data_IF_932357718927
#
_entry.id   IF_932357718927
#
_cell.length_a   1.000
_cell.length_b   1.000
_cell.length_c   1.000
_cell.angle_alpha   90.00
_cell.angle_beta   90.00
_cell.angle_gamma   90.00
#
_symmetry.space_group_name_H-M   'P 1'
#
loop_
_entity.id
_entity.type
_entity.pdbx_description
1 polymer ?
#
# COMPACT_ATOMS: atom_id res chain seq x y z
N UNK A 1 -23.42 -9.21 -15.32
CA UNK A 1 -23.01 -8.24 -14.59
C UNK A 1 -22.74 -8.49 -13.14
N UNK A 2 -22.75 -9.56 -12.63
CA UNK A 2 -21.79 -10.23 -11.47
C UNK A 2 -20.34 -11.02 -12.31
N UNK A 3 -20.29 -11.34 -12.76
CA UNK A 3 -18.93 -12.06 -13.51
C UNK A 3 -17.87 -10.95 -13.68
N UNK A 4 -18.52 -9.51 -14.58
CA UNK A 4 -17.77 -8.40 -14.49
C UNK A 4 -17.30 -7.45 -12.63
N UNK A 5 -18.11 -7.53 -12.27
CA UNK A 5 -18.02 -7.35 -11.00
C UNK A 5 -16.72 -7.85 -10.15
N UNK A 6 -17.77 -9.27 -10.43
CA UNK A 6 -16.37 -10.48 -9.98
C UNK A 6 -15.23 -10.11 -9.97
N UNK A 7 -14.81 -10.27 -11.45
CA UNK A 7 -13.35 -10.35 -12.45
C UNK A 7 -12.75 -8.74 -11.73
N UNK A 8 -13.77 -7.31 -11.59
CA UNK A 8 -13.09 -5.99 -10.72
C UNK A 8 -12.71 -6.52 -9.51
N UNK A 9 -13.37 -7.03 -8.69
CA UNK A 9 -12.87 -7.50 -7.20
C UNK A 9 -11.57 -8.42 -7.21
N UNK A 10 -11.51 -8.91 -8.02
CA UNK A 10 -9.93 -10.02 -8.25
C UNK A 10 -8.99 -9.23 -8.96
N UNK A 11 -9.06 -8.17 -9.77
CA UNK A 11 -8.24 -7.33 -10.24
C UNK A 11 -7.85 -6.21 -9.34
N UNK A 12 -8.61 -6.21 -8.43
CA UNK A 12 -8.33 -4.79 -6.98
C UNK A 12 -7.45 -5.80 -6.00
N UNK A 13 -7.96 -7.04 -5.89
CA UNK A 13 -7.29 -8.07 -4.87
C UNK A 13 -5.94 -8.24 -5.33
N UNK A 14 -5.66 -8.52 -7.08
CA UNK A 14 -4.38 -8.87 -6.99
C UNK A 14 -3.43 -7.46 -7.08
N UNK A 15 -3.92 -6.51 -7.30
CA UNK A 15 -3.48 -5.28 -7.26
C UNK A 15 -2.95 -5.37 -5.67
N UNK A 16 -3.86 -4.88 -4.77
CA UNK A 16 -3.76 -4.97 -3.43
C UNK A 16 -2.33 -5.77 -2.96
N UNK A 17 -2.51 -7.20 -3.40
CA UNK A 17 -1.30 -7.76 -2.93
C UNK A 17 0.16 -7.41 -3.29
N UNK A 18 0.00 -7.19 -4.81
CA UNK A 18 0.88 -6.45 -5.42
C UNK A 18 1.94 -5.25 -4.37
N UNK A 19 0.74 -4.22 -3.61
CA UNK A 19 1.46 -3.17 -2.77
C UNK A 19 1.73 -3.72 -1.66
N UNK A 20 1.11 -5.00 -1.37
CA UNK A 20 1.54 -5.80 -0.06
C UNK A 20 3.09 -6.17 -0.05
N UNK A 21 3.47 -6.89 -0.94
CA UNK A 21 4.64 -7.18 -1.83
C UNK A 21 5.75 -6.29 -1.39
N UNK A 22 5.31 -5.49 -2.05
CA UNK A 22 5.68 -4.25 -2.57
C UNK A 22 6.61 -3.03 -0.77
N UNK A 23 5.52 -3.19 -0.07
CA UNK A 23 5.57 -2.67 1.31
C UNK A 23 6.63 -3.75 2.25
N UNK A 24 6.64 -4.91 2.25
CA UNK A 24 7.12 -5.98 2.66
C UNK A 24 8.73 -5.82 2.27
N UNK A 25 9.02 -5.07 0.10
CA UNK A 25 10.59 -4.63 0.45
C UNK A 25 11.25 -3.40 1.50
N UNK A 26 10.04 -2.37 1.65
CA UNK A 26 10.28 -1.62 2.17
C UNK A 26 10.88 -1.74 3.52
N UNK A 27 10.31 -3.01 4.10
CA UNK A 27 10.60 -2.82 5.66
C UNK A 27 12.16 -3.77 5.38
N UNK A 28 12.68 -4.65 4.80
CA UNK A 28 13.75 -4.53 4.12
C UNK A 28 14.19 -4.11 3.83
N UNK A 29 14.06 -2.71 2.75
CA UNK A 29 15.42 -1.92 2.65
C UNK A 29 15.53 -0.49 3.89
N UNK A 30 14.90 -0.58 5.03
CA UNK A 30 14.05 0.17 6.13
C UNK A 30 15.32 -0.68 7.27
N UNK A 31 15.07 -2.16 7.09
CA UNK A 31 16.07 -2.49 8.19
C UNK A 31 17.70 -2.89 7.11
N UNK A 32 17.88 -2.53 6.23
CA UNK A 32 19.14 -2.25 5.81
C UNK A 32 19.79 -1.40 5.44
N UNK A 33 19.09 0.37 5.96
CA UNK A 33 19.29 1.70 5.89
C UNK A 33 19.69 1.97 7.36
N UNK A 34 19.04 0.72 8.03
CA UNK A 34 19.34 0.64 9.60
C UNK A 34 20.28 0.09 10.16
N UNK A 35 20.88 -0.64 9.34
CA UNK A 35 22.51 -1.46 9.18
C UNK A 35 23.81 -0.86 8.71
N UNK A 36 23.26 0.40 7.55
CA UNK A 36 24.21 1.17 7.27
C UNK A 36 24.37 2.45 7.27
N UNK A 37 23.28 2.75 8.68
CA UNK A 37 23.34 4.08 9.62
C UNK A 37 23.15 5.32 8.50
N UNK A 38 22.36 5.22 7.24
CA UNK A 38 21.89 5.73 6.24
C UNK A 38 20.42 5.96 5.61
N UNK A 39 20.25 7.01 5.69
CA UNK A 39 18.57 7.22 5.47
C UNK A 39 18.25 6.44 4.03
N UNK A 40 16.81 5.77 4.13
CA UNK A 40 16.57 5.32 2.71
C UNK A 40 16.43 6.68 1.51
N UNK A 41 16.38 5.92 0.19
CA UNK A 41 16.23 6.89 -0.91
C UNK A 41 15.27 8.45 -0.90
N UNK A 42 14.93 9.25 -0.84
CA UNK A 42 13.87 9.65 -0.72
C UNK A 42 13.01 9.56 -2.01
N UNK A 43 13.30 9.11 -2.94
CA UNK A 43 12.47 8.40 -4.29
C UNK A 43 11.66 7.72 -4.01
N UNK A 44 12.17 6.33 -2.91
CA UNK A 44 12.05 5.27 -2.78
C UNK A 44 10.64 5.72 -1.81
N UNK A 45 10.63 6.89 -0.48
CA UNK A 45 10.03 6.99 0.51
C UNK A 45 8.36 8.01 -0.38
N UNK A 46 8.39 8.20 -1.46
CA UNK A 46 8.11 8.92 -2.06
C UNK A 46 7.21 8.28 -2.95
N UNK A 47 7.57 7.01 -3.35
CA UNK A 47 7.21 6.01 -4.58
C UNK A 47 5.94 5.06 -3.45
N UNK A 48 6.46 4.71 -2.63
CA UNK A 48 5.74 4.04 -0.89
C UNK A 48 4.18 4.83 -0.85
N UNK A 49 4.56 6.07 -0.15
CA UNK A 49 3.55 7.09 -0.01
C UNK A 49 2.60 7.00 -1.38
N UNK A 50 3.23 7.15 -2.38
CA UNK A 50 1.93 6.70 -3.64
C UNK A 50 1.33 5.72 -4.01
N UNK A 51 1.71 4.65 -3.26
CA UNK A 51 1.36 2.66 -3.51
C UNK A 51 0.38 2.94 -2.29
N UNK A 52 0.76 3.45 -1.25
CA UNK A 52 -0.72 3.31 0.04
C UNK A 52 -1.64 4.25 -0.58
N UNK A 53 -1.20 5.60 -0.47
CA UNK A 53 -2.86 6.23 -1.01
C UNK A 53 -3.63 5.73 -2.42
N UNK A 54 -3.12 4.80 -3.36
CA UNK A 54 -3.75 4.40 -4.33
C UNK A 54 -4.42 3.10 -3.47
N UNK A 55 -3.91 2.34 -2.42
CA UNK A 55 -4.19 1.08 -1.60
C UNK A 55 -5.83 1.65 -1.12
N UNK A 56 -5.62 2.35 -0.49
CA UNK A 56 -6.74 3.10 -0.03
C UNK A 56 -7.73 3.45 -0.53
N UNK A 57 -7.69 4.35 -2.21
CA UNK A 57 -8.43 4.01 -2.46
C UNK A 57 -9.33 2.73 -3.41
N UNK A 58 -8.75 2.31 -3.36
CA UNK A 58 -9.10 0.50 -3.84
C UNK A 58 -9.87 0.20 -2.99
N UNK A 59 -9.38 -0.37 -1.53
CA UNK A 59 -10.09 -0.18 -0.35
C UNK A 59 -11.16 0.22 -0.14
N UNK A 60 -11.69 2.14 0.11
CA UNK A 60 -12.53 2.31 -0.18
C UNK A 60 -14.05 2.00 -1.19
N UNK A 61 -13.45 1.45 -2.07
CA UNK A 61 -14.72 1.15 -3.14
C UNK A 61 -15.64 0.04 -2.77
N UNK A 62 -14.80 -0.83 -2.11
CA UNK A 62 -15.59 -2.02 -1.46
C UNK A 62 -15.91 -1.57 -0.12
N UNK A 63 -15.87 -0.79 1.20
CA UNK A 63 -15.64 -0.49 2.36
C UNK A 63 -15.67 1.15 2.90
N UNK A 64 -16.29 1.78 2.91
CA UNK A 64 -16.11 2.86 3.55
C UNK A 64 -16.00 2.90 4.86
N UNK A 65 -15.33 2.18 5.53
CA UNK A 65 -14.80 2.13 6.82
C UNK A 65 -13.90 3.27 6.96
N UNK A 66 -14.39 4.59 8.29
CA UNK A 66 -12.97 5.54 8.33
C UNK A 66 -11.96 4.97 8.90
N UNK A 67 -12.23 3.99 9.66
CA UNK A 67 -10.69 3.56 10.60
C UNK A 67 -9.57 3.17 9.96
N UNK A 68 -9.76 2.61 8.80
CA UNK A 68 -8.64 2.46 7.77
C UNK A 68 -7.96 3.38 7.15
N UNK A 69 -8.53 4.53 6.77
CA UNK A 69 -7.95 5.85 6.45
C UNK A 69 -7.25 6.08 7.55
N UNK A 70 -7.93 6.74 8.84
CA UNK A 70 -7.51 7.40 9.99
C UNK A 70 -6.35 6.48 10.30
N UNK A 71 -6.39 4.90 10.02
CA UNK A 71 -4.85 4.18 11.14
C UNK A 71 -3.84 4.94 9.97
N UNK A 72 -4.26 4.37 8.44
CA UNK A 72 -2.69 4.73 7.65
C UNK A 72 -2.67 5.92 7.54
N UNK A 73 -3.36 7.00 7.78
CA UNK A 73 -2.78 8.59 8.11
C UNK A 73 -2.32 8.98 8.89
N UNK A 74 -2.70 8.29 10.09
CA UNK A 74 -2.19 8.65 11.56
C UNK A 74 -1.08 8.05 12.28
N UNK A 75 -0.14 7.08 11.39
CA UNK A 75 1.59 6.66 11.58
C UNK A 75 2.26 7.51 11.01
N UNK A 76 1.98 8.73 10.66
CA UNK A 76 3.13 9.71 10.38
C UNK A 76 4.05 10.25 11.43
#
# INVERSE_FOLDING_TARGET
MEAEETRAILADLIWLNAVIATELIQITENVSALLREAPPPESCIRDHNRLRAEALRIAEKYHKEPSLREHLMGHQ
#
